data_IF_006285575432
#
_entry.id   IF_006285575432
#
_cell.length_a   1.000
_cell.length_b   1.000
_cell.length_c   1.000
_cell.angle_alpha   90.00
_cell.angle_beta   90.00
_cell.angle_gamma   90.00
#
_symmetry.space_group_name_H-M   'P 1'
#
loop_
_entity.id
_entity.type
_entity.pdbx_description
1 polymer ?
#
# COMPACT_ATOMS: atom_id res chain seq x y z
N UNK A 1 -28.39 -21.85 -18.04
CA UNK A 1 -27.18 -22.34 -17.43
C UNK A 1 -27.31 -21.94 -15.84
N UNK A 2 -27.46 -22.90 -14.87
CA UNK A 2 -28.25 -22.45 -13.52
C UNK A 2 -26.91 -22.27 -12.88
N UNK A 3 -27.00 -20.75 -11.88
CA UNK A 3 -25.90 -20.21 -11.24
C UNK A 3 -25.92 -21.15 -10.07
N UNK A 4 -24.95 -22.27 -9.42
CA UNK A 4 -25.03 -22.54 -7.78
C UNK A 4 -24.25 -21.62 -7.06
N UNK A 5 -25.34 -20.55 -6.20
CA UNK A 5 -25.04 -20.03 -5.43
C UNK A 5 -24.26 -20.82 -4.52
N UNK A 6 -23.09 -20.78 -4.08
CA UNK A 6 -22.33 -21.58 -2.83
C UNK A 6 -22.95 -21.05 -1.99
N UNK A 7 -23.35 -22.01 -0.54
CA UNK A 7 -24.10 -21.93 0.70
C UNK A 7 -22.52 -21.56 1.49
N UNK A 8 -22.71 -19.97 2.16
CA UNK A 8 -21.93 -19.55 3.43
C UNK A 8 -21.08 -18.39 2.84
N UNK A 9 -20.61 -17.43 1.64
CA UNK A 9 -20.41 -16.38 1.07
C UNK A 9 -21.48 -15.45 1.68
N UNK A 10 -20.77 -15.03 2.70
CA UNK A 10 -21.28 -13.55 3.39
C UNK A 10 -20.45 -12.60 2.47
N UNK A 11 -20.85 -11.81 1.79
CA UNK A 11 -20.75 -10.39 1.22
C UNK A 11 -21.12 -9.37 1.53
N UNK A 12 -20.09 -8.72 2.47
CA UNK A 12 -20.52 -7.62 3.02
C UNK A 12 -19.95 -6.76 2.25
N UNK A 13 -21.07 -5.74 1.96
CA UNK A 13 -21.14 -4.46 1.18
C UNK A 13 -20.95 -3.44 2.11
N UNK A 14 -19.71 -2.42 1.54
CA UNK A 14 -19.29 -1.36 2.48
C UNK A 14 -19.98 -0.27 1.49
N UNK A 15 -21.04 0.44 1.93
CA UNK A 15 -21.08 1.40 0.81
C UNK A 15 -20.72 2.65 1.12
N UNK A 16 -19.69 3.38 -0.14
CA UNK A 16 -18.91 4.55 -0.03
C UNK A 16 -19.44 5.69 0.64
N UNK A 17 -19.07 6.09 1.37
CA UNK A 17 -19.89 7.44 2.22
C UNK A 17 -19.71 8.50 0.63
N UNK A 18 -20.57 9.65 0.64
CA UNK A 18 -20.02 10.37 -0.30
C UNK A 18 -18.79 11.66 -0.08
N UNK A 19 -18.55 11.49 1.11
CA UNK A 19 -17.32 12.16 1.49
C UNK A 19 -16.11 11.32 1.03
N UNK A 20 -16.41 10.19 1.28
CA UNK A 20 -15.11 8.76 0.53
C UNK A 20 -15.51 9.39 -0.57
N UNK A 21 -16.47 9.17 -1.62
CA UNK A 21 -16.15 9.00 -2.82
C UNK A 21 -15.71 10.53 -3.26
N UNK A 22 -15.88 12.15 -2.75
CA UNK A 22 -15.69 13.04 -3.09
C UNK A 22 -13.35 13.13 -2.75
N UNK A 23 -13.00 12.37 -1.95
CA UNK A 23 -11.71 12.17 -1.45
C UNK A 23 -11.14 11.22 -2.44
N UNK A 24 -12.26 9.99 -3.00
CA UNK A 24 -11.24 9.72 -4.36
C UNK A 24 -11.08 9.85 -5.41
N UNK A 25 -11.51 10.89 -5.65
CA UNK A 25 -12.15 12.19 -6.60
C UNK A 25 -10.85 12.84 -6.33
N UNK A 26 -10.38 13.67 -5.42
CA UNK A 26 -9.18 14.26 -5.40
C UNK A 26 -7.84 13.41 -5.23
N UNK A 27 -8.25 12.36 -4.79
CA UNK A 27 -6.89 11.75 -4.91
C UNK A 27 -6.81 11.34 -6.62
N UNK A 28 -7.36 10.88 -7.29
CA UNK A 28 -6.84 10.22 -8.34
C UNK A 28 -6.96 11.51 -9.15
N UNK A 29 -7.37 13.08 -9.08
CA UNK A 29 -6.82 14.13 -9.40
C UNK A 29 -5.60 13.86 -9.39
N UNK A 30 -4.94 14.01 -8.01
CA UNK A 30 -3.51 14.40 -7.62
C UNK A 30 -3.05 13.24 -8.09
N UNK A 31 -2.99 11.97 -8.17
CA UNK A 31 -2.10 11.26 -9.13
C UNK A 31 -2.08 11.39 -10.37
N UNK A 32 -3.06 11.90 -11.33
CA UNK A 32 -2.92 11.96 -12.77
C UNK A 32 -2.11 12.99 -12.87
N UNK A 33 -2.13 13.87 -12.30
CA UNK A 33 -0.79 15.41 -12.33
C UNK A 33 0.24 14.93 -11.79
N UNK A 34 0.24 13.99 -10.75
CA UNK A 34 1.84 13.53 -10.52
C UNK A 34 2.63 13.03 -11.72
N UNK A 35 1.74 12.09 -11.86
CA UNK A 35 2.16 11.09 -13.37
C UNK A 35 2.45 12.01 -14.48
N UNK A 36 2.27 13.23 -14.97
CA UNK A 36 1.81 13.68 -16.14
C UNK A 36 2.87 14.74 -15.77
N UNK A 37 3.40 15.47 -14.98
CA UNK A 37 4.51 16.61 -15.11
C UNK A 37 5.82 15.52 -14.54
N UNK A 38 5.55 14.29 -14.07
CA UNK A 38 7.39 13.57 -13.82
C UNK A 38 8.47 13.84 -14.94
N UNK A 39 9.31 14.12 -14.39
CA UNK A 39 10.45 14.17 -15.06
C UNK A 39 11.60 12.38 -14.99
N UNK A 40 11.32 11.86 -15.52
CA UNK A 40 12.29 10.34 -14.87
C UNK A 40 11.61 8.92 -14.45
N UNK A 41 12.01 8.00 -14.51
CA UNK A 41 12.31 6.55 -14.39
C UNK A 41 10.61 6.55 -13.39
N UNK A 42 9.39 5.69 -13.66
CA UNK A 42 8.42 5.10 -13.11
C UNK A 42 8.56 4.73 -11.67
N UNK A 43 10.33 4.07 -11.29
CA UNK A 43 10.03 4.01 -9.66
C UNK A 43 10.45 5.21 -9.31
N UNK A 44 10.83 6.52 -9.77
CA UNK A 44 11.09 7.47 -9.12
C UNK A 44 9.90 8.50 -8.92
N UNK A 45 8.94 8.10 -9.65
CA UNK A 45 7.52 8.41 -10.03
C UNK A 45 6.63 8.03 -8.73
N UNK A 46 6.75 6.72 -8.32
CA UNK A 46 5.82 5.52 -7.49
C UNK A 46 6.88 6.05 -5.92
N UNK A 47 8.17 5.96 -6.06
CA UNK A 47 8.40 6.14 -4.34
C UNK A 47 8.27 8.17 -4.13
N UNK A 48 8.45 8.96 -4.76
CA UNK A 48 7.89 10.28 -4.91
C UNK A 48 6.70 10.72 -4.12
N UNK A 49 5.46 9.57 -4.88
CA UNK A 49 4.01 9.31 -4.21
C UNK A 49 4.11 9.02 -3.02
N UNK A 50 4.97 7.96 -2.93
CA UNK A 50 4.29 6.86 -1.73
C UNK A 50 5.42 7.95 -0.57
N UNK A 51 6.69 8.88 -0.85
CA UNK A 51 7.11 9.46 0.40
C UNK A 51 6.10 10.89 0.80
N UNK A 52 4.79 11.11 0.11
CA UNK A 52 3.25 11.95 0.63
C UNK A 52 3.12 11.12 1.46
N UNK A 53 2.89 9.90 1.58
CA UNK A 53 2.18 9.27 2.59
C UNK A 53 2.68 9.38 3.78
N UNK A 54 1.88 10.06 4.93
CA UNK A 54 2.38 10.41 6.65
C UNK A 54 2.17 9.14 7.26
N UNK A 55 3.46 8.70 7.92
CA UNK A 55 3.13 7.05 8.91
C UNK A 55 2.40 7.96 9.58
N UNK A 56 1.70 6.95 10.06
CA UNK A 56 -0.03 6.94 11.03
C UNK A 56 0.86 7.51 12.86
N UNK A 57 -0.05 8.64 13.45
CA UNK A 57 0.80 8.60 14.69
C UNK A 57 0.56 7.05 15.36
N UNK A 58 1.76 6.81 16.28
CA UNK A 58 2.11 5.95 16.87
C UNK A 58 2.33 4.79 16.44
N UNK A 59 2.85 4.33 15.39
CA UNK A 59 4.01 3.60 14.48
C UNK A 59 5.42 4.11 14.98
N UNK A 60 5.66 2.80 15.19
CA UNK A 60 6.99 3.04 15.30
C UNK A 60 8.31 2.18 13.78
N UNK A 61 9.31 2.74 13.81
CA UNK A 61 9.78 2.19 12.46
C UNK A 61 11.24 1.76 12.52
N UNK A 62 11.62 0.68 12.54
CA UNK A 62 12.93 0.12 12.38
C UNK A 62 13.60 -0.81 11.53
N UNK A 63 14.23 -0.21 10.91
CA UNK A 63 15.50 -0.52 9.67
C UNK A 63 16.17 -1.74 9.85
N UNK A 64 15.93 -2.74 9.32
CA UNK A 64 16.60 -4.29 9.67
C UNK A 64 17.34 -4.53 8.30
N UNK A 65 18.86 -4.79 8.23
CA UNK A 65 19.41 -5.41 7.57
C UNK A 65 20.16 -6.43 8.12
N UNK A 66 19.70 -7.67 7.33
CA UNK A 66 19.75 -9.08 8.25
C UNK A 66 20.26 -9.89 6.45
N UNK A 67 20.94 -10.55 6.65
CA UNK A 67 21.36 -11.93 6.01
C UNK A 67 20.82 -11.96 4.14
N UNK A 68 21.31 -10.67 3.58
CA UNK A 68 20.84 -9.99 2.70
C UNK A 68 19.59 -9.57 2.05
N UNK A 69 18.54 -9.29 3.71
CA UNK A 69 16.99 -8.91 3.18
C UNK A 69 17.51 -7.29 3.98
N UNK A 70 16.76 -6.48 3.14
CA UNK A 70 16.64 -5.01 3.58
C UNK A 70 15.31 -4.86 3.72
N UNK A 71 14.72 -4.37 4.84
CA UNK A 71 13.32 -4.30 5.21
C UNK A 71 13.34 -3.42 6.30
N UNK A 72 11.99 -3.17 6.69
CA UNK A 72 11.69 -2.28 8.30
C UNK A 72 10.57 -3.16 9.10
N UNK A 73 10.76 -3.44 9.97
CA UNK A 73 9.88 -3.77 11.09
C UNK A 73 8.67 -2.45 11.64
N UNK A 74 7.84 -2.60 11.08
CA UNK A 74 6.33 -1.31 11.86
C UNK A 74 5.86 -2.18 12.52
N UNK A 75 5.19 -1.44 13.52
CA UNK A 75 5.29 -1.09 15.02
C UNK A 75 4.10 -0.45 15.49
N UNK A 76 2.55 -0.64 15.43
CA UNK A 76 1.98 0.52 16.64
C UNK A 76 1.82 0.10 17.61
N UNK A 77 2.01 1.24 18.38
CA UNK A 77 1.73 0.75 19.86
C UNK A 77 1.16 0.19 20.49
N UNK A 78 -0.06 -0.51 19.89
CA UNK A 78 -0.71 -0.79 20.58
C UNK A 78 -0.85 -2.87 19.80
N UNK A 79 0.26 -3.05 19.22
CA UNK A 79 -0.01 -4.35 18.64
C UNK A 79 0.65 -5.20 19.67
N UNK A 80 0.44 -6.68 19.43
CA UNK A 80 0.17 -7.69 20.12
C UNK A 80 1.93 -8.38 20.09
N UNK A 81 2.59 -8.34 21.01
CA UNK A 81 4.14 -9.49 20.63
C UNK A 81 4.25 -10.62 20.30
N UNK A 82 2.85 -10.99 20.03
CA UNK A 82 2.80 -12.04 19.57
C UNK A 82 2.76 -12.95 18.18
N UNK A 83 2.27 -12.02 17.43
CA UNK A 83 1.78 -12.04 16.01
C UNK A 83 2.92 -11.01 14.65
N UNK A 84 2.85 -11.60 13.69
CA UNK A 84 3.66 -10.79 12.66
C UNK A 84 2.68 -10.36 11.10
N UNK A 85 3.10 -9.64 10.88
CA UNK A 85 2.56 -9.58 9.42
C UNK A 85 3.39 -9.88 8.43
N UNK A 86 4.28 -10.33 7.20
CA UNK A 86 4.89 -10.24 6.15
C UNK A 86 4.63 -9.20 5.21
N UNK A 87 4.65 -7.98 4.89
CA UNK A 87 4.53 -7.39 3.84
C UNK A 87 5.34 -7.61 2.41
N UNK A 88 4.55 -7.96 1.42
CA UNK A 88 5.53 -7.67 0.57
C UNK A 88 5.26 -6.33 -0.52
N UNK A 89 6.02 -5.20 -0.59
CA UNK A 89 5.54 -4.17 -1.32
C UNK A 89 5.51 -4.89 -2.69
N UNK A 90 4.59 -4.88 -3.62
CA UNK A 90 4.88 -5.27 -5.08
C UNK A 90 5.61 -3.67 -5.65
N UNK A 91 6.62 -4.37 -5.90
CA UNK A 91 7.72 -3.47 -6.79
C UNK A 91 8.46 -4.16 -7.91
N UNK A 92 8.17 -4.56 -9.02
CA UNK A 92 8.94 -5.77 -9.87
C UNK A 92 10.09 -5.13 -9.77
N UNK A 93 11.31 -5.79 -9.36
CA UNK A 93 12.28 -6.47 -8.60
C UNK A 93 13.02 -6.34 -10.00
N UNK A 94 13.42 -5.68 -11.34
CA UNK A 94 14.56 -5.74 -12.25
C UNK A 94 15.89 -5.80 -11.87
N UNK A 95 16.17 -6.55 -11.38
CA UNK A 95 17.55 -7.26 -11.11
C UNK A 95 18.47 -7.22 -12.13
N UNK A 96 19.38 -6.03 -12.20
CA UNK A 96 20.15 -5.79 -13.27
C UNK A 96 21.37 -7.49 -12.95
N UNK A 97 20.78 -8.36 -13.67
CA UNK A 97 22.11 -9.39 -13.57
C UNK A 97 23.09 -9.41 -14.40
N UNK A 98 24.38 -8.48 -14.08
CA UNK A 98 25.94 -9.00 -14.91
C UNK A 98 25.93 -9.84 -15.47
#
# INVERSE_FOLDING_TARGET
MTEIAAPGLVEIFHQISDADREAEIVVLSAMRAHFLNLTGTMREAYDAMTAMTPIAPGVDLADVHEQAVSGWWVSPCNAPSDRAILFLSCCRFRGHRD
#
